data_IF_336605165383
#
_entry.id   IF_336605165383
#
_cell.length_a   1.000
_cell.length_b   1.000
_cell.length_c   1.000
_cell.angle_alpha   90.00
_cell.angle_beta   90.00
_cell.angle_gamma   90.00
#
_symmetry.space_group_name_H-M   'P 1'
#
loop_
_entity.id
_entity.type
_entity.pdbx_description
1 polymer ?
#
# COMPACT_ATOMS: atom_id res chain seq x y z
N UNK A 1 7.63 31.98 -27.85
CA UNK A 1 7.38 31.05 -26.37
C UNK A 1 6.40 30.35 -26.76
N UNK A 2 6.59 29.42 -26.93
CA UNK A 2 5.82 27.96 -27.09
C UNK A 2 5.19 27.33 -25.28
N UNK A 3 4.17 27.74 -25.43
CA UNK A 3 3.20 27.09 -24.06
C UNK A 3 3.30 25.90 -24.34
N UNK A 4 4.21 25.18 -23.04
CA UNK A 4 4.10 23.79 -23.47
C UNK A 4 2.90 22.93 -22.38
N UNK A 5 2.46 21.82 -23.89
CA UNK A 5 1.67 21.28 -23.66
C UNK A 5 1.59 20.37 -21.90
N UNK A 6 1.13 20.57 -20.99
CA UNK A 6 0.80 19.83 -20.11
C UNK A 6 -0.10 18.80 -21.09
N UNK A 7 0.69 17.29 -20.63
CA UNK A 7 0.08 16.41 -21.16
C UNK A 7 -1.21 15.64 -20.24
N UNK A 8 -2.65 15.44 -20.62
CA UNK A 8 -3.42 14.86 -19.29
C UNK A 8 -3.28 13.81 -18.88
N UNK A 9 -2.67 13.68 -17.44
CA UNK A 9 -2.30 12.18 -17.03
C UNK A 9 -3.44 10.95 -16.93
N UNK A 10 -3.96 10.87 -17.63
CA UNK A 10 -4.69 9.50 -17.98
C UNK A 10 -5.07 8.79 -16.61
N UNK A 11 -5.33 8.69 -15.45
CA UNK A 11 -5.31 7.41 -14.87
C UNK A 11 -5.85 6.41 -15.19
N UNK A 12 -4.93 5.67 -15.51
CA UNK A 12 -5.22 4.32 -15.79
C UNK A 12 -5.08 2.82 -15.37
N UNK A 13 -5.32 3.44 -13.52
CA UNK A 13 -5.40 2.54 -13.05
C UNK A 13 -5.92 2.75 -11.88
N UNK A 14 -7.43 2.08 -10.92
CA UNK A 14 -7.63 2.62 -9.61
C UNK A 14 -6.74 1.61 -8.45
N UNK A 15 -6.14 2.62 -8.86
CA UNK A 15 -4.73 2.29 -7.61
C UNK A 15 -4.75 3.63 -6.87
N UNK A 16 -4.34 3.74 -5.59
CA UNK A 16 -4.59 5.10 -4.83
C UNK A 16 -3.49 5.96 -4.99
N UNK A 17 -2.27 5.49 -5.58
CA UNK A 17 -1.13 6.03 -5.90
C UNK A 17 -1.18 6.28 -6.90
N UNK A 18 -2.19 6.09 -8.33
CA UNK A 18 -2.75 6.92 -9.24
C UNK A 18 -3.35 8.09 -8.93
N UNK A 19 -4.25 8.05 -7.83
CA UNK A 19 -5.38 8.74 -7.46
C UNK A 19 -4.40 10.01 -6.85
N UNK A 20 -3.91 9.85 -5.89
CA UNK A 20 -3.04 10.94 -5.44
C UNK A 20 -2.47 11.23 -6.18
N UNK A 21 -1.59 10.53 -7.26
CA UNK A 21 -0.67 11.30 -8.63
C UNK A 21 -1.62 12.21 -9.60
N UNK A 22 -2.87 11.84 -9.83
CA UNK A 22 -3.62 12.98 -10.21
C UNK A 22 -3.87 14.09 -9.89
N UNK A 23 -4.36 14.11 -8.69
CA UNK A 23 -4.67 14.93 -7.64
C UNK A 23 -3.74 15.91 -7.46
N UNK A 24 -2.66 15.53 -7.32
CA UNK A 24 -1.05 16.37 -6.97
C UNK A 24 -0.57 16.57 -8.44
N UNK A 25 -1.04 15.74 -9.71
CA UNK A 25 -0.02 16.09 -10.79
C UNK A 25 1.31 15.53 -10.91
N UNK A 26 1.78 14.65 -10.02
CA UNK A 26 2.63 13.48 -10.23
C UNK A 26 2.34 11.78 -10.14
N UNK A 27 3.28 11.62 -10.56
CA UNK A 27 3.22 10.23 -11.18
C UNK A 27 3.42 9.32 -9.87
N UNK A 28 2.83 7.99 -9.74
CA UNK A 28 2.86 7.22 -9.03
C UNK A 28 4.07 6.35 -7.85
N UNK A 29 5.78 6.68 -8.51
CA UNK A 29 6.48 6.60 -8.00
C UNK A 29 7.00 8.19 -7.04
N UNK A 30 6.32 9.01 -7.79
CA UNK A 30 6.84 10.32 -6.24
C UNK A 30 5.66 10.54 -5.61
N UNK A 31 4.28 9.76 -5.65
CA UNK A 31 3.24 9.77 -4.41
C UNK A 31 4.17 8.38 -3.69
N UNK A 32 4.42 7.61 -4.04
CA UNK A 32 5.01 6.32 -3.20
C UNK A 32 6.80 7.08 -2.51
N UNK A 33 7.43 7.55 -2.74
CA UNK A 33 8.42 8.33 -2.17
C UNK A 33 8.15 9.35 -1.54
N UNK A 34 6.63 10.03 -1.69
CA UNK A 34 6.72 11.03 -0.75
C UNK A 34 5.75 10.56 0.54
N UNK A 35 5.01 9.24 0.10
CA UNK A 35 4.83 7.94 1.35
C UNK A 35 5.86 7.84 2.42
N UNK A 36 6.71 7.50 1.86
CA UNK A 36 7.96 7.11 2.74
C UNK A 36 8.07 6.01 2.11
N UNK A 37 8.24 5.91 1.08
CA UNK A 37 8.14 4.15 0.15
C UNK A 37 7.81 2.94 0.60
N UNK A 38 8.38 2.13 0.27
CA UNK A 38 8.03 0.98 1.36
C UNK A 38 8.43 0.18 2.32
N UNK A 39 7.84 -0.73 2.61
CA UNK A 39 7.93 -1.92 3.85
C UNK A 39 6.86 -3.09 3.38
N UNK A 40 7.41 -4.13 4.43
CA UNK A 40 6.90 -5.50 4.59
C UNK A 40 6.12 -5.59 6.16
N UNK A 41 4.82 -5.95 5.95
CA UNK A 41 4.17 -7.05 7.54
C UNK A 41 3.50 -7.80 7.11
N UNK A 42 3.62 -8.77 7.14
CA UNK A 42 2.13 -10.31 7.90
C UNK A 42 1.92 -10.51 8.93
N UNK A 43 0.46 -10.84 8.59
CA UNK A 43 0.15 -11.39 10.13
C UNK A 43 -0.93 -12.10 9.89
N UNK A 44 -0.81 -13.07 10.39
CA UNK A 44 -2.40 -14.46 10.58
C UNK A 44 -3.08 -14.36 11.37
N UNK A 45 -4.44 -14.42 11.59
CA UNK A 45 -5.07 -13.96 12.76
C UNK A 45 -5.81 -15.31 12.74
N UNK A 46 -6.34 -15.93 14.22
CA UNK A 46 -7.23 -17.06 13.92
C UNK A 46 -8.00 -17.18 15.17
N UNK A 47 -9.66 -16.69 14.25
CA UNK A 47 -10.58 -16.63 15.15
C UNK A 47 -11.36 -18.04 14.90
N UNK A 48 -12.51 -18.33 16.47
CA UNK A 48 -13.43 -19.22 16.01
C UNK A 48 -13.69 -19.48 14.84
N UNK A 49 -14.51 -19.19 14.03
CA UNK A 49 -14.98 -19.34 12.90
C UNK A 49 -13.64 -18.90 11.47
N UNK A 50 -13.34 -17.88 11.55
CA UNK A 50 -12.48 -17.97 10.18
C UNK A 50 -10.95 -17.46 10.54
N UNK A 51 -9.83 -17.62 10.00
CA UNK A 51 -8.93 -17.78 9.98
C UNK A 51 -8.22 -16.28 8.76
N UNK A 52 -7.57 -15.43 8.81
CA UNK A 52 -7.48 -14.54 7.82
C UNK A 52 -5.71 -14.41 7.68
N UNK A 53 -5.43 -13.75 6.61
CA UNK A 53 -4.07 -13.81 6.45
C UNK A 53 -3.95 -12.28 5.87
N UNK A 54 -2.73 -11.18 6.13
CA UNK A 54 -2.90 -9.87 6.07
C UNK A 54 -1.23 -9.82 5.87
N UNK A 55 -1.56 -8.69 4.35
CA UNK A 55 0.00 -8.03 4.09
C UNK A 55 -0.16 -6.55 4.14
N UNK A 56 0.84 -6.05 4.25
CA UNK A 56 1.54 -4.30 4.17
C UNK A 56 2.48 -4.19 3.68
N UNK A 57 2.64 -3.42 2.22
CA UNK A 57 3.96 -3.67 1.77
C UNK A 57 4.13 -1.95 1.42
N UNK A 58 3.62 -0.98 2.36
CA UNK A 58 3.73 0.57 2.03
C UNK A 58 4.42 0.16 2.87
N UNK A 59 5.47 1.88 3.53
CA UNK A 59 5.83 2.52 4.46
C UNK A 59 4.60 2.42 5.75
N UNK A 60 4.56 2.06 7.09
CA UNK A 60 3.65 2.00 7.68
C UNK A 60 4.21 2.72 9.09
N UNK A 61 4.07 4.14 9.60
CA UNK A 61 3.14 4.44 10.66
C UNK A 61 2.00 5.45 10.44
N UNK A 62 2.44 6.70 9.45
CA UNK A 62 1.58 7.89 9.42
C UNK A 62 0.56 7.44 8.25
N UNK A 63 -0.70 7.76 8.50
CA UNK A 63 -1.57 7.83 7.54
C UNK A 63 -0.94 8.32 5.94
N UNK A 64 -1.01 7.50 4.96
CA UNK A 64 0.41 7.35 4.12
C UNK A 64 -0.51 8.26 3.14
N UNK A 65 -1.58 9.32 3.03
CA UNK A 65 -2.02 10.54 2.34
C UNK A 65 -1.97 11.36 3.04
N UNK A 66 -1.46 11.39 4.69
CA UNK A 66 -1.18 12.70 5.11
C UNK A 66 0.32 12.64 5.25
N UNK A 67 0.97 11.80 4.87
CA UNK A 67 2.49 11.88 4.76
C UNK A 67 2.87 12.13 2.99
N UNK A 68 1.74 12.25 2.07
CA UNK A 68 1.74 12.27 1.27
C UNK A 68 1.80 13.59 0.58
N UNK A 69 0.80 14.59 1.46
CA UNK A 69 0.05 15.78 1.12
C UNK A 69 0.90 16.06 1.91
N UNK A 70 1.41 16.22 2.91
CA UNK A 70 2.92 17.39 3.79
C UNK A 70 4.33 16.72 2.85
N UNK A 71 4.69 15.94 2.48
CA UNK A 71 5.58 15.80 1.78
C UNK A 71 6.03 16.92 0.70
N UNK A 72 4.46 16.60 -0.11
CA UNK A 72 4.50 17.27 -1.24
C UNK A 72 4.26 18.67 -1.33
N UNK A 73 4.41 19.51 -0.32
CA UNK A 73 4.66 20.86 0.58
C UNK A 73 3.37 21.82 -0.45
N UNK A 74 1.84 20.98 -0.99
CA UNK A 74 0.90 21.65 -1.64
C UNK A 74 -0.22 22.70 -0.81
N UNK A 75 0.65 22.81 0.58
CA UNK A 75 -0.42 23.06 1.91
C UNK A 75 -1.44 22.92 1.71
N UNK A 76 -1.96 21.44 1.19
CA UNK A 76 -3.17 20.63 1.57
C UNK A 76 -3.64 21.32 3.37
N UNK A 77 -4.84 21.02 3.58
CA UNK A 77 -5.30 21.02 4.66
C UNK A 77 -6.33 19.87 4.80
N UNK A 78 -6.73 19.02 5.99
CA UNK A 78 -7.26 18.06 6.23
C UNK A 78 -8.51 18.50 7.17
N UNK A 79 -9.92 17.83 6.87
CA UNK A 79 -10.93 17.77 7.51
C UNK A 79 -11.69 16.61 7.84
N UNK A 80 -11.78 16.71 8.93
CA UNK A 80 -12.63 14.98 9.15
C UNK A 80 -14.21 15.58 10.14
N UNK A 81 -14.65 14.45 9.42
CA UNK A 81 -16.25 13.93 10.40
C UNK A 81 -16.96 12.80 10.38
N UNK A 82 -17.86 12.92 11.40
CA UNK A 82 -18.44 11.68 11.29
C UNK A 82 -20.31 12.22 10.45
N UNK A 83 -20.25 13.17 9.85
CA UNK A 83 -21.68 13.64 9.44
C UNK A 83 -21.39 13.49 7.56
N UNK A 84 -22.13 12.75 7.17
CA UNK A 84 -22.54 13.20 5.51
C UNK A 84 -23.10 14.07 5.03
N UNK A 85 -23.92 14.83 5.88
CA UNK A 85 -24.14 16.14 5.65
C UNK A 85 -23.04 17.61 5.24
N UNK A 86 -22.15 17.21 6.86
CA UNK A 86 -21.46 18.08 6.78
C UNK A 86 -19.93 18.19 5.61
N UNK A 87 -19.61 16.74 5.46
CA UNK A 87 -18.45 16.22 4.45
C UNK A 87 -19.36 17.05 3.40
N UNK A 88 -20.49 16.96 2.81
CA UNK A 88 -21.09 17.16 1.57
C UNK A 88 -20.92 18.64 1.38
N UNK A 89 -21.25 19.52 2.75
CA UNK A 89 -21.18 20.93 2.81
C UNK A 89 -20.00 21.80 2.43
N UNK A 90 -18.99 20.82 3.08
CA UNK A 90 -17.56 21.24 3.08
C UNK A 90 -16.80 21.45 1.61
N UNK A 91 -17.06 19.67 1.27
CA UNK A 91 -16.33 19.47 -0.53
C UNK A 91 -17.43 20.90 -1.05
N UNK A 92 -18.85 20.86 -1.36
CA UNK A 92 -19.20 21.90 -2.41
C UNK A 92 -18.49 23.40 -2.40
N UNK A 93 -17.96 23.59 -0.60
CA UNK A 93 -17.90 24.35 -0.82
C UNK A 93 -16.18 24.86 -0.68
N UNK A 94 -15.31 23.85 -0.89
CA UNK A 94 -14.16 23.90 -1.63
C UNK A 94 -13.90 24.04 -3.20
N UNK A 95 -15.06 23.18 -3.59
CA UNK A 95 -14.82 23.36 -4.95
C UNK A 95 -15.82 24.21 -5.25
N UNK A 96 -16.15 24.98 -5.05
CA UNK A 96 -16.91 26.82 -5.20
C UNK A 96 -15.78 27.62 -5.31
N UNK A 97 -14.75 27.40 -4.40
CA UNK A 97 -13.84 28.08 -4.15
C UNK A 97 -13.00 27.84 -5.25
N UNK A 98 -12.77 26.43 -6.16
CA UNK A 98 -12.02 26.18 -7.23
C UNK A 98 -10.76 25.07 -6.48
N UNK A 99 -11.41 24.75 -5.32
CA UNK A 99 -9.65 24.36 -5.02
C UNK A 99 -9.63 22.51 -5.29
N UNK A 100 -9.01 21.84 -5.39
CA UNK A 100 -8.62 20.51 -5.93
C UNK A 100 -9.37 19.78 -4.57
N UNK A 101 -10.41 18.65 -4.35
CA UNK A 101 -10.49 17.91 -3.24
C UNK A 101 -10.15 16.73 -3.36
N UNK A 102 -9.52 15.79 -2.61
CA UNK A 102 -9.28 14.18 -2.37
C UNK A 102 -10.58 13.93 -1.16
N UNK A 103 -11.32 13.49 -1.38
CA UNK A 103 -12.17 12.52 -0.47
C UNK A 103 -12.19 11.12 -0.22
N UNK A 104 -11.97 10.66 0.67
CA UNK A 104 -11.94 9.23 1.61
C UNK A 104 -12.66 9.19 2.73
N UNK A 105 -13.22 7.93 2.55
CA UNK A 105 -14.42 7.08 3.87
C UNK A 105 -13.35 6.52 4.43
N UNK A 106 -13.63 5.89 5.62
CA UNK A 106 -13.01 5.37 6.35
C UNK A 106 -14.10 4.60 6.87
N UNK A 107 -14.04 3.22 6.53
CA UNK A 107 -14.98 2.41 7.13
C UNK A 107 -15.02 1.43 8.07
N UNK A 108 -14.95 1.75 9.53
CA UNK A 108 -14.77 0.86 10.83
C UNK A 108 -15.22 -0.53 10.46
N UNK A 109 -14.47 -1.82 10.82
CA UNK A 109 -14.92 -3.20 11.00
C UNK A 109 -15.16 -4.23 9.50
N UNK A 110 -14.84 -3.38 8.59
CA UNK A 110 -14.71 -3.96 7.05
C UNK A 110 -13.26 -3.61 6.56
N UNK A 111 -12.74 -4.74 6.54
CA UNK A 111 -11.05 -5.00 5.79
C UNK A 111 -10.08 -4.05 6.56
N UNK A 112 -10.09 -4.19 7.99
CA UNK A 112 -9.38 -3.10 8.78
C UNK A 112 -9.31 -1.72 8.69
N UNK A 113 -10.57 -1.25 8.13
CA UNK A 113 -10.59 0.33 7.73
C UNK A 113 -10.12 0.58 6.66
N UNK A 114 -10.26 -0.01 5.77
CA UNK A 114 -10.13 0.20 4.16
C UNK A 114 -10.81 1.42 3.62
N UNK A 115 -9.34 2.44 3.69
CA UNK A 115 -9.93 3.77 3.50
C UNK A 115 -10.02 3.54 1.53
N UNK A 116 -11.34 4.21 0.86
CA UNK A 116 -11.76 3.97 -0.04
C UNK A 116 -10.69 5.51 -0.92
N UNK A 117 -10.05 5.69 -0.86
CA UNK A 117 -9.80 7.01 -1.61
C UNK A 117 -10.02 6.89 -3.29
N UNK A 118 -10.82 8.33 -3.53
CA UNK A 118 -11.63 9.05 -4.10
C UNK A 118 -11.00 10.44 -4.75
N UNK A 119 -10.97 10.87 -5.87
CA UNK A 119 -11.09 11.78 -6.41
C UNK A 119 -12.42 12.45 -6.38
N UNK A 120 -12.39 13.55 -5.98
CA UNK A 120 -14.40 14.28 -5.94
C UNK A 120 -14.17 15.14 -7.00
N UNK A 121 -14.95 15.34 -8.22
CA UNK A 121 -14.78 16.28 -9.08
C UNK A 121 -16.32 16.61 -9.33
N UNK A 122 -16.56 17.56 -9.99
CA UNK A 122 -18.11 18.50 -10.19
C UNK A 122 -19.08 17.59 -10.28
N UNK A 123 -19.12 16.71 -11.57
CA UNK A 123 -19.98 15.71 -12.01
C UNK A 123 -19.94 14.23 -11.06
N UNK A 124 -18.82 14.00 -9.95
CA UNK A 124 -18.76 13.07 -9.08
C UNK A 124 -19.68 12.87 -7.69
N UNK A 125 -20.89 12.64 -8.20
CA UNK A 125 -22.08 12.51 -7.38
C UNK A 125 -21.69 11.76 -6.11
N UNK A 126 -22.17 12.28 -4.73
CA UNK A 126 -21.57 11.75 -3.56
C UNK A 126 -22.23 10.79 -3.47
N UNK A 127 -22.25 9.41 -3.69
CA UNK A 127 -22.27 8.22 -3.25
C UNK A 127 -22.38 7.69 -1.79
N UNK A 128 -22.13 8.39 -0.95
CA UNK A 128 -22.23 9.01 0.46
C UNK A 128 -23.63 8.53 1.06
N UNK A 129 -24.34 9.09 0.17
CA UNK A 129 -26.16 8.84 0.87
C UNK A 129 -26.20 7.49 0.90
N UNK A 130 -25.79 5.93 0.70
CA UNK A 130 -26.25 4.88 0.43
C UNK A 130 -25.69 4.31 1.90
N UNK A 131 -24.80 4.80 2.56
CA UNK A 131 -23.69 4.54 3.92
C UNK A 131 -24.32 4.35 5.18
N UNK A 132 -25.30 3.30 5.86
CA UNK A 132 -25.72 3.15 6.98
C UNK A 132 -24.97 3.22 7.88
N UNK A 133 -23.62 2.68 8.07
CA UNK A 133 -23.11 2.28 9.58
C UNK A 133 -22.20 3.82 10.00
N UNK A 134 -21.75 3.65 11.14
CA UNK A 134 -20.68 4.38 11.56
C UNK A 134 -19.79 4.52 10.59
N UNK A 135 -19.76 5.64 9.77
CA UNK A 135 -18.43 6.08 8.75
C UNK A 135 -17.81 7.67 9.25
N UNK A 136 -16.09 7.57 9.27
CA UNK A 136 -15.54 8.76 9.13
C UNK A 136 -15.26 9.20 7.33
N UNK A 137 -15.76 10.78 7.53
CA UNK A 137 -15.23 11.03 6.10
C UNK A 137 -14.06 11.79 6.58
N UNK A 138 -12.82 11.92 5.57
CA UNK A 138 -12.15 12.97 5.41
C UNK A 138 -12.21 14.23 4.16
N UNK A 139 -11.16 15.20 4.42
CA UNK A 139 -11.59 15.63 3.13
C UNK A 139 -10.08 16.67 2.81
N UNK A 140 -9.00 16.20 2.01
CA UNK A 140 -8.06 17.20 1.96
C UNK A 140 -8.45 17.89 0.91
N UNK A 141 -8.00 19.22 1.17
CA UNK A 141 -8.49 20.34 0.57
C UNK A 141 -6.93 20.87 -0.32
N UNK A 142 -6.81 20.80 -1.39
CA UNK A 142 -5.71 21.47 -2.13
C UNK A 142 -5.84 22.92 -2.90
N UNK A 143 -5.19 23.49 -2.53
CA UNK A 143 -5.49 25.01 -2.75
C UNK A 143 -4.99 25.00 -4.03
N UNK A 144 -5.97 25.41 -5.26
CA UNK A 144 -6.06 25.59 -6.50
C UNK A 144 -5.40 27.48 -6.75
N UNK A 145 -4.17 27.92 -7.48
CA UNK A 145 -3.92 28.96 -7.68
C UNK A 145 -4.11 29.34 -9.24
N UNK A 146 -4.96 30.18 -9.39
CA UNK A 146 -5.62 30.35 -11.03
C UNK A 146 -6.31 29.21 -11.58
N UNK A 147 -6.97 28.19 -10.88
CA UNK A 147 -7.42 27.05 -11.27
C UNK A 147 -6.68 26.29 -11.59
N UNK A 148 -5.62 25.98 -10.95
CA UNK A 148 -4.43 24.76 -11.23
C UNK A 148 -3.94 24.46 -10.42
N UNK A 149 -4.16 23.16 -9.99
CA UNK A 149 -2.92 22.53 -8.51
C UNK A 149 -1.29 22.76 -9.32
N UNK A 150 -0.77 23.47 -8.38
CA UNK A 150 0.77 23.39 -8.65
C UNK A 150 1.04 22.03 -8.75
N UNK A 151 1.60 21.53 -9.63
CA UNK A 151 2.33 20.44 -9.38
C UNK A 151 3.30 20.41 -8.46
N UNK A 152 3.97 19.52 -7.21
CA UNK A 152 4.69 19.74 -7.08
C UNK A 152 6.05 19.54 -7.35
N UNK A 153 7.51 20.29 -7.30
CA UNK A 153 8.62 19.53 -7.72
C UNK A 153 9.03 18.84 -6.47
N UNK A 154 9.27 17.39 -7.33
CA UNK A 154 9.42 16.22 -6.16
C UNK A 154 11.62 16.59 -6.20
N UNK A 155 11.88 16.77 -5.09
CA UNK A 155 13.56 16.57 -5.08
C UNK A 155 14.10 15.31 -5.22
N UNK A 156 15.38 15.04 -5.79
CA UNK A 156 16.11 13.98 -5.55
C UNK A 156 16.34 13.27 -4.23
N UNK A 157 16.47 14.29 -3.50
CA UNK A 157 17.06 13.82 -1.90
C UNK A 157 15.89 13.08 -1.31
N UNK A 158 14.62 13.36 -1.78
CA UNK A 158 12.82 12.85 -0.98
C UNK A 158 13.44 11.12 -1.64
N UNK A 159 13.66 11.11 -2.99
CA UNK A 159 13.69 9.63 -3.44
C UNK A 159 14.85 8.60 -3.17
N UNK A 160 15.93 9.34 -2.51
CA UNK A 160 17.29 9.12 -2.21
C UNK A 160 16.79 8.51 -0.42
N UNK A 161 15.84 9.38 0.38
CA UNK A 161 15.29 9.31 1.94
C UNK A 161 14.82 8.41 1.72
N UNK A 162 13.54 8.30 0.69
CA UNK A 162 12.50 6.99 0.49
C UNK A 162 13.42 5.82 0.33
N UNK A 163 14.17 5.72 -0.46
CA UNK A 163 14.79 4.69 -0.45
C UNK A 163 15.25 4.14 0.47
N UNK A 164 16.34 5.10 1.38
CA UNK A 164 17.33 4.29 2.49
C UNK A 164 16.27 3.95 3.57
N UNK A 165 15.23 4.65 4.21
CA UNK A 165 14.20 4.56 4.56
C UNK A 165 13.58 2.98 4.69
N UNK A 166 13.45 3.07 3.39
CA UNK A 166 12.91 1.83 2.95
C UNK A 166 13.56 0.16 3.51
N UNK A 167 14.92 0.57 2.87
CA UNK A 167 15.99 -0.35 2.70
C UNK A 167 16.22 -0.84 4.38
N UNK A 168 16.74 0.48 5.29
CA UNK A 168 16.52 0.03 6.53
C UNK A 168 15.26 -0.16 7.00
N UNK A 169 14.37 -0.11 6.90
CA UNK A 169 12.76 -1.50 7.33
C UNK A 169 12.67 -2.18 7.19
N UNK A 170 13.68 -2.65 5.93
CA UNK A 170 12.93 -4.13 5.44
C UNK A 170 14.12 -5.07 6.13
N UNK A 171 15.07 -4.24 6.42
CA UNK A 171 16.30 -5.19 7.85
C UNK A 171 15.99 -4.71 8.67
N UNK A 172 14.80 -4.30 9.40
CA UNK A 172 14.58 -3.73 10.55
C UNK A 172 15.62 -3.37 11.56
N UNK A 173 16.18 -2.10 10.74
CA UNK A 173 16.94 -1.32 11.07
C UNK A 173 16.13 -0.15 12.11
N UNK A 174 15.01 -0.10 11.65
CA UNK A 174 14.52 1.08 12.33
C UNK A 174 12.98 0.36 12.80
N UNK A 175 12.47 1.03 13.59
CA UNK A 175 11.47 0.34 14.50
C UNK A 175 10.46 1.48 13.81
N UNK A 176 9.47 0.55 13.54
CA UNK A 176 8.01 1.62 12.51
C UNK A 176 7.62 2.54 14.07
N UNK A 177 7.22 4.08 14.08
CA UNK A 177 6.86 4.30 15.06
C UNK A 177 5.30 3.78 15.34
N UNK A 178 4.95 4.04 16.57
CA UNK A 178 3.61 3.38 17.40
C UNK A 178 3.65 1.81 17.45
N UNK A 179 4.57 0.85 16.72
CA UNK A 179 4.48 -0.90 16.78
C UNK A 179 5.09 -0.75 17.58
N UNK A 180 4.47 -2.08 18.96
CA UNK A 180 5.21 -2.42 20.06
C UNK A 180 6.76 -3.27 19.86
N UNK A 181 7.77 -3.20 20.36
CA UNK A 181 8.63 -4.10 20.05
C UNK A 181 8.79 -5.54 19.95
N UNK A 182 7.43 -5.90 20.80
CA UNK A 182 7.21 -7.81 20.23
C UNK A 182 6.08 -8.17 18.91
N UNK A 183 5.84 -7.29 18.32
CA UNK A 183 5.17 -7.18 16.66
C UNK A 183 6.57 -6.93 15.52
N UNK A 184 7.75 -6.58 15.67
CA UNK A 184 9.16 -6.26 14.92
C UNK A 184 9.23 -7.03 14.08
N UNK A 185 9.19 -8.18 14.33
CA UNK A 185 9.52 -9.67 14.70
C UNK A 185 8.45 -10.32 13.04
N UNK A 186 7.46 -9.03 12.67
CA UNK A 186 6.37 -9.19 12.10
C UNK A 186 6.53 -8.49 10.32
N UNK A 187 7.61 -7.47 10.52
CA UNK A 187 7.92 -6.95 9.73
C UNK A 187 9.31 -6.68 8.98
N UNK A 188 9.56 -6.33 7.55
CA UNK A 188 10.69 -6.56 6.62
C UNK A 188 11.09 -7.97 6.17
N UNK A 189 12.13 -8.25 6.03
CA UNK A 189 12.99 -9.39 5.76
C UNK A 189 12.75 -11.01 7.16
N UNK A 190 12.35 -9.93 8.65
CA UNK A 190 11.98 -10.83 9.27
C UNK A 190 10.83 -11.42 9.27
N UNK A 191 10.10 -10.79 8.86
CA UNK A 191 8.44 -10.90 8.53
C UNK A 191 8.41 -11.74 7.74
N UNK A 192 8.79 -11.85 6.61
CA UNK A 192 8.95 -12.63 5.50
C UNK A 192 8.97 -13.90 5.94
N UNK A 193 10.30 -14.26 6.19
CA UNK A 193 11.02 -15.49 6.88
C UNK A 193 9.84 -15.96 7.88
N UNK A 194 9.42 -15.41 8.83
CA UNK A 194 8.41 -15.75 10.22
C UNK A 194 6.69 -16.42 8.98
N UNK A 195 6.90 -15.46 7.99
CA UNK A 195 6.11 -15.95 6.99
C UNK A 195 5.90 -17.47 5.95
N UNK A 196 7.12 -17.37 5.83
CA UNK A 196 7.67 -18.93 4.94
C UNK A 196 7.84 -19.97 6.26
N UNK A 197 8.36 -19.95 7.42
CA UNK A 197 8.44 -20.83 7.95
C UNK A 197 7.08 -21.12 9.03
N UNK A 198 5.80 -20.46 9.05
CA UNK A 198 4.51 -20.90 9.15
C UNK A 198 3.57 -21.51 8.35
N UNK A 199 4.45 -21.93 6.81
CA UNK A 199 4.03 -22.40 5.69
C UNK A 199 4.42 -23.91 6.03
N UNK A 200 5.18 -24.44 6.73
CA UNK A 200 6.16 -25.53 7.06
C UNK A 200 5.53 -25.97 8.82
N UNK A 201 5.56 -25.19 9.76
CA UNK A 201 4.94 -25.41 10.79
C UNK A 201 4.05 -26.14 11.18
N UNK A 202 4.08 -27.06 12.01
CA UNK A 202 2.98 -28.09 12.49
C UNK A 202 2.09 -28.26 13.46
N UNK A 203 2.32 -26.50 14.17
CA UNK A 203 1.45 -25.97 15.25
C UNK A 203 0.18 -25.95 14.86
N UNK A 204 -1.12 -25.56 16.01
CA UNK A 204 -1.74 -25.29 15.87
C UNK A 204 -1.72 -23.71 15.05
N UNK A 205 -0.46 -22.71 14.86
CA UNK A 205 -0.52 -21.49 14.29
C UNK A 205 -0.08 -21.94 12.68
N UNK A 206 0.41 -22.79 12.11
CA UNK A 206 1.18 -23.09 10.97
C UNK A 206 -0.43 -23.34 9.97
N UNK A 207 0.44 -22.94 8.79
CA UNK A 207 -0.73 -22.95 7.71
C UNK A 207 -1.58 -24.37 7.36
N UNK A 208 -0.51 -25.41 7.59
CA UNK A 208 -1.31 -26.50 7.14
C UNK A 208 -2.46 -26.70 8.52
N UNK A 209 -2.36 -26.31 9.83
CA UNK A 209 -3.83 -26.21 10.52
C UNK A 209 -4.37 -25.44 10.15
N UNK A 210 -4.45 -23.91 9.91
CA UNK A 210 -5.18 -22.79 10.14
C UNK A 210 -5.84 -22.65 8.77
N UNK A 211 -5.30 -22.83 8.06
CA UNK A 211 -5.99 -22.77 6.33
C UNK A 211 -6.15 -24.30 5.48
N UNK A 212 -6.16 -25.44 6.54
CA UNK A 212 -6.26 -26.92 6.04
C UNK A 212 -7.78 -27.25 5.72
N UNK A 213 -8.48 -26.55 6.06
CA UNK A 213 -10.20 -26.52 5.84
C UNK A 213 -10.14 -25.63 5.10
N UNK A 214 -10.83 -26.14 3.96
CA UNK A 214 -10.89 -25.36 2.66
C UNK A 214 -11.79 -23.81 3.23
N UNK A 215 -13.04 -23.82 3.28
CA UNK A 215 -13.92 -22.63 3.90
C UNK A 215 -13.06 -21.51 4.71
N UNK A 216 -11.99 -22.02 5.43
CA UNK A 216 -10.98 -21.08 6.45
C UNK A 216 -9.81 -20.53 5.20
N UNK A 217 -9.69 -21.83 4.59
CA UNK A 217 -8.48 -20.78 3.07
C UNK A 217 -9.56 -20.02 2.06
N UNK A 218 -10.63 -20.21 1.94
CA UNK A 218 -11.00 -19.33 0.72
C UNK A 218 -10.87 -17.89 1.36
N UNK A 219 -11.86 -17.63 2.63
CA UNK A 219 -11.21 -16.57 3.17
C UNK A 219 -10.74 -15.71 3.87
N UNK A 220 -9.44 -16.69 4.22
CA UNK A 220 -8.12 -16.28 4.79
C UNK A 220 -7.81 -15.81 3.72
N UNK A 221 -7.18 -17.01 2.33
CA UNK A 221 -7.02 -16.24 1.05
C UNK A 221 -7.40 -15.39 0.18
N UNK A 222 -9.12 -14.81 0.03
CA UNK A 222 -9.67 -14.22 -0.50
C UNK A 222 -9.12 -12.71 0.15
N UNK A 223 -8.39 -12.60 1.44
CA UNK A 223 -8.14 -11.13 2.24
C UNK A 223 -7.04 -10.76 1.96
N UNK A 224 -5.85 -11.90 2.06
CA UNK A 224 -4.22 -11.95 1.93
C UNK A 224 -4.39 -11.44 -0.08
N UNK A 225 -5.30 -11.72 -1.00
CA UNK A 225 -5.36 -11.76 -2.35
C UNK A 225 -6.01 -10.06 -2.21
N UNK A 226 -6.52 -9.49 -1.94
CA UNK A 226 -6.85 -7.98 -1.47
C UNK A 226 -5.65 -6.96 -1.13
N UNK A 227 -4.78 -7.76 -0.06
CA UNK A 227 -3.67 -7.13 -0.20
C UNK A 227 -2.72 -6.93 -1.19
N UNK A 228 -2.42 -8.06 -1.90
CA UNK A 228 -1.25 -8.30 -2.72
C UNK A 228 -1.63 -7.82 -3.92
N UNK A 229 -2.87 -7.62 -4.42
CA UNK A 229 -3.21 -7.06 -5.86
C UNK A 229 -4.17 -5.97 -5.63
N UNK A 230 -5.09 -5.56 -4.70
CA UNK A 230 -5.58 -4.18 -4.15
C UNK A 230 -4.66 -3.44 -3.78
N UNK A 231 -4.82 -2.44 -3.03
CA UNK A 231 -4.60 -0.54 -3.48
C UNK A 231 -4.20 0.07 -2.32
N UNK A 232 -5.31 -0.28 -0.83
CA UNK A 232 -5.26 0.52 0.18
C UNK A 232 -3.89 0.12 0.70
N UNK A 233 -3.41 -0.64 1.20
CA UNK A 233 -2.22 -1.27 1.47
C UNK A 233 -0.67 -2.01 1.24
N UNK A 234 -0.98 -2.39 -0.35
CA UNK A 234 -0.41 -2.96 -1.23
C UNK A 234 -0.52 -2.81 -2.38
N UNK A 235 -0.04 -3.32 -3.85
CA UNK A 235 -0.32 -3.12 -5.09
C UNK A 235 0.77 -4.66 -5.93
N UNK A 236 0.16 -4.54 -6.74
CA UNK A 236 0.96 -5.66 -7.50
C UNK A 236 2.33 -5.55 -7.56
N UNK A 237 2.79 -7.04 -7.57
CA UNK A 237 3.92 -6.92 -7.39
C UNK A 237 4.84 -6.51 -5.52
N UNK A 238 3.76 -6.56 -5.00
CA UNK A 238 3.96 -5.84 -3.66
C UNK A 238 4.65 -4.51 -3.69
N UNK A 239 4.43 -3.70 -4.67
CA UNK A 239 5.01 -2.37 -4.97
C UNK A 239 6.34 -2.14 -5.70
N UNK A 240 6.89 -3.31 -5.57
CA UNK A 240 8.44 -3.42 -6.00
C UNK A 240 8.40 -2.68 -7.17
N UNK A 241 7.41 -2.64 -7.98
CA UNK A 241 7.87 -2.35 -9.49
C UNK A 241 8.10 -0.84 -9.58
N UNK A 242 6.72 0.11 -8.90
CA UNK A 242 6.94 1.78 -8.42
C UNK A 242 8.46 1.84 -7.78
N UNK A 243 8.49 0.71 -6.57
CA UNK A 243 9.56 1.58 -5.89
C UNK A 243 11.01 1.47 -6.74
N UNK A 244 11.18 0.57 -7.48
CA UNK A 244 12.16 0.48 -8.79
C UNK A 244 12.14 1.71 -9.74
N UNK A 245 11.48 2.15 -9.60
CA UNK A 245 11.13 3.70 -10.57
C UNK A 245 12.06 4.71 -8.92
N UNK A 246 11.53 4.59 -7.85
CA UNK A 246 12.17 5.42 -6.83
C UNK A 246 13.78 5.49 -6.81
N UNK A 247 14.23 3.98 -6.52
CA UNK A 247 15.36 3.67 -6.48
C UNK A 247 16.21 4.23 -7.76
N UNK A 248 15.52 4.20 -9.04
CA UNK A 248 16.43 4.76 -10.16
C UNK A 248 16.79 6.14 -10.04
N UNK A 249 15.44 6.92 -9.65
CA UNK A 249 15.74 8.13 -9.30
C UNK A 249 16.73 8.78 -7.85
N UNK A 250 16.73 8.05 -7.39
CA UNK A 250 17.47 7.81 -6.41
C UNK A 250 18.94 7.93 -6.32
N UNK A 251 19.63 7.33 -8.07
CA UNK A 251 20.46 7.35 -8.64
C UNK A 251 21.30 5.79 -8.15
N UNK A 252 20.22 4.54 -7.87
CA UNK A 252 20.80 3.20 -7.88
C UNK A 252 20.49 2.24 -8.21
N UNK A 253 21.14 1.11 -8.54
CA UNK A 253 20.22 0.09 -9.49
C UNK A 253 19.14 -0.52 -9.60
N UNK A 254 18.09 -0.43 -10.04
CA UNK A 254 16.43 -1.10 -9.95
C UNK A 254 16.32 -1.96 -10.39
N UNK A 255 17.08 -2.85 -11.07
CA UNK A 255 17.22 -4.32 -11.37
C UNK A 255 16.52 -5.17 -9.97
N UNK A 256 16.95 -5.17 -9.19
CA UNK A 256 16.70 -6.08 -7.98
C UNK A 256 15.34 -5.99 -7.32
N UNK A 257 14.69 -4.88 -7.55
CA UNK A 257 13.39 -4.35 -7.25
C UNK A 257 12.81 -4.88 -7.91
N UNK A 258 12.64 -4.87 -9.56
CA UNK A 258 11.51 -5.68 -10.92
C UNK A 258 11.63 -6.76 -10.94
N UNK A 259 12.82 -7.35 -10.09
CA UNK A 259 12.70 -8.70 -9.97
C UNK A 259 11.97 -9.38 -8.97
N UNK A 260 11.88 -8.66 -7.74
CA UNK A 260 11.07 -8.86 -6.53
C UNK A 260 9.38 -8.73 -6.79
N UNK A 261 9.29 -7.69 -7.63
CA UNK A 261 7.92 -7.61 -8.34
C UNK A 261 7.99 -8.88 -9.01
N UNK A 262 8.05 -9.28 -9.48
CA UNK A 262 8.41 -10.22 -10.74
C UNK A 262 7.83 -11.62 -9.43
N UNK A 263 9.08 -11.36 -8.40
CA UNK A 263 8.44 -12.26 -7.66
C UNK A 263 7.25 -12.65 -6.75
N UNK A 264 6.63 -11.95 -6.30
CA UNK A 264 5.68 -11.33 -5.47
C UNK A 264 4.07 -11.21 -6.52
N UNK A 265 4.35 -11.29 -7.23
CA UNK A 265 3.31 -11.85 -8.84
C UNK A 265 2.88 -13.23 -8.77
N UNK A 266 4.31 -13.87 -8.59
CA UNK A 266 4.17 -15.29 -8.59
C UNK A 266 3.57 -15.93 -7.34
N UNK A 267 4.33 -15.60 -6.22
CA UNK A 267 3.33 -15.46 -4.97
C UNK A 267 1.83 -15.53 -4.88
N UNK A 268 1.66 -14.15 -5.16
CA UNK A 268 0.29 -14.13 -5.59
C UNK A 268 -0.83 -15.31 -6.08
N UNK A 269 -0.01 -15.21 -7.45
CA UNK A 269 -0.47 -16.41 -8.54
C UNK A 269 -0.77 -17.92 -7.86
N UNK A 270 0.27 -18.07 -6.75
CA UNK A 270 0.15 -19.47 -6.14
C UNK A 270 -0.57 -19.62 -4.94
N UNK A 271 -1.05 -18.08 -4.61
CA UNK A 271 -1.56 -18.55 -3.64
C UNK A 271 -3.71 -18.18 -4.08
N UNK A 272 -3.76 -17.58 -5.05
CA UNK A 272 -4.95 -17.60 -5.85
C UNK A 272 -5.39 -19.06 -6.27
N UNK A 273 -4.40 -19.58 -7.20
CA UNK A 273 -4.13 -21.34 -7.30
C UNK A 273 -5.04 -22.05 -5.85
N UNK A 274 -4.11 -22.18 -5.06
CA UNK A 274 -4.92 -22.70 -3.94
C UNK A 274 -6.28 -21.97 -3.27
N UNK A 275 -6.04 -20.89 -3.14
CA UNK A 275 -7.85 -20.72 -2.41
C UNK A 275 -8.69 -21.58 -3.82
N UNK A 276 -8.81 -21.35 -5.27
CA UNK A 276 -9.68 -22.37 -5.89
C UNK A 276 -9.49 -23.89 -5.88
N UNK A 277 -8.50 -24.71 -5.63
CA UNK A 277 -7.89 -25.65 -5.88
C UNK A 277 -8.10 -26.86 -4.79
N UNK A 278 -9.13 -28.53 -5.10
CA UNK A 278 -9.16 -28.94 -4.11
C UNK A 278 -8.32 -29.38 -2.71
N UNK A 279 -8.28 -30.11 -1.45
CA UNK A 279 -7.62 -29.95 -0.38
C UNK A 279 -6.53 -30.40 -0.61
N UNK A 280 -6.50 -31.85 -1.71
CA UNK A 280 -5.14 -32.63 -2.37
C UNK A 280 -3.91 -31.99 -2.94
N UNK A 281 -4.51 -30.80 -3.50
CA UNK A 281 -3.15 -30.21 -3.35
C UNK A 281 -2.72 -29.10 -2.36
N UNK A 282 -3.01 -28.98 -1.50
CA UNK A 282 -2.48 -27.88 -0.49
C UNK A 282 -1.10 -27.96 0.22
N UNK A 283 -0.76 -29.59 0.48
CA UNK A 283 0.74 -29.49 0.91
C UNK A 283 1.36 -29.11 -0.20
N UNK A 284 1.29 -29.62 -1.45
CA UNK A 284 2.23 -29.19 -2.81
C UNK A 284 1.91 -27.24 -2.77
N UNK A 285 1.06 -26.82 -2.38
CA UNK A 285 0.77 -25.41 -1.93
C UNK A 285 2.25 -25.02 -1.05
N UNK A 286 1.64 -25.78 0.12
CA UNK A 286 2.52 -24.82 1.09
C UNK A 286 4.15 -24.87 0.95
N UNK A 287 4.73 -26.13 0.37
CA UNK A 287 5.87 -26.61 -0.28
C UNK A 287 6.37 -25.41 -1.17
N UNK A 288 5.28 -25.34 -1.99
CA UNK A 288 5.90 -23.82 -3.10
C UNK A 288 6.01 -22.51 -2.50
N UNK A 289 4.86 -22.61 -1.37
CA UNK A 289 5.07 -21.26 -0.77
C UNK A 289 6.19 -20.88 -0.28
N UNK A 290 6.40 -21.91 0.87
CA UNK A 290 7.51 -22.02 1.56
C UNK A 290 9.09 -21.54 0.86
N UNK A 291 9.32 -22.63 -0.23
CA UNK A 291 10.44 -21.43 -1.03
C UNK A 291 10.54 -20.49 -1.86
N UNK A 292 9.40 -20.12 -1.94
CA UNK A 292 9.24 -18.90 -3.02
C UNK A 292 9.57 -18.03 -1.59
N UNK A 293 8.92 -17.69 -0.87
CA UNK A 293 8.94 -16.76 0.73
C UNK A 293 10.32 -16.57 0.99
N UNK A 294 11.17 -17.87 0.78
CA UNK A 294 12.70 -17.86 1.23
C UNK A 294 13.23 -17.15 -0.04
N UNK A 295 12.57 -17.28 -1.36
CA UNK A 295 13.74 -16.89 -2.23
C UNK A 295 13.30 -14.94 -2.45
N UNK A 296 12.18 -15.08 -2.22
CA UNK A 296 11.40 -13.67 -1.54
C UNK A 296 12.37 -12.70 -0.69
N UNK A 297 12.85 -13.41 0.74
CA UNK A 297 13.25 -12.66 1.50
C UNK A 297 14.57 -12.48 1.69
N UNK A 298 15.57 -13.69 1.33
CA UNK A 298 16.72 -13.70 0.80
C UNK A 298 17.30 -12.43 -0.42
N UNK A 299 16.69 -12.34 -1.22
CA UNK A 299 16.05 -11.55 -2.23
C UNK A 299 15.64 -10.14 -1.91
N UNK A 300 15.02 -9.46 -0.89
CA UNK A 300 14.74 -8.29 -0.50
C UNK A 300 16.08 -8.10 0.44
N UNK A 301 16.29 -8.69 1.14
CA UNK A 301 17.36 -8.45 2.07
C UNK A 301 18.66 -8.27 1.19
N UNK A 302 19.11 -8.79 0.21
CA UNK A 302 20.44 -8.57 -0.50
C UNK A 302 19.80 -7.30 -1.38
N UNK A 303 18.39 -6.67 -1.79
CA UNK A 303 18.83 -5.30 -2.62
C UNK A 303 18.84 -4.81 -1.57
N UNK A 304 17.97 -4.52 -0.36
CA UNK A 304 18.10 -3.54 1.00
C UNK A 304 19.62 -3.25 1.52
N UNK A 305 20.58 -4.20 1.03
CA UNK A 305 21.77 -3.78 1.70
C UNK A 305 22.58 -3.41 0.72
N UNK A 306 22.41 -3.68 -0.62
CA UNK A 306 23.37 -3.41 -1.76
C UNK A 306 22.47 -1.67 -1.84
N UNK A 307 21.40 -1.50 -1.95
CA UNK A 307 20.72 -0.08 -2.19
C UNK A 307 21.40 0.86 -0.76
N UNK A 308 21.66 0.38 0.58
CA UNK A 308 21.92 0.87 1.48
C UNK A 308 23.57 1.66 1.26
N UNK A 309 24.57 0.73 0.77
CA UNK A 309 25.79 0.79 0.11
C UNK A 309 26.20 1.77 -0.81
N UNK A 310 24.66 2.24 -1.72
CA UNK A 310 24.58 3.13 -2.79
C UNK A 310 24.54 4.33 -3.08
N UNK A 311 23.44 4.54 -1.85
CA UNK A 311 23.21 5.81 -1.42
C UNK A 311 23.53 6.29 0.11
N UNK A 312 24.42 5.57 0.60
CA UNK A 312 25.54 6.17 1.57
C UNK A 312 26.28 7.29 1.29
#
# INVERSE_FOLDING_TARGET
MTLSSQHPVTASGNSDLALLGAVLGIDEPAVLALGGGIGFMAASFNYEEVATLTFVFRAHPVPFVDAVLEGSGTGASLSTTTSAAKAQRELSAAMEAGDRVLGYVMIPGENWGEAVVRELTADGEFELAKATKKKQFWLARIPAQDGAVQSPIIATETYAAAARESALRMLNKTQPEGVPASFAKNFGVSGIRKLADATTDGSARGWGKLFGDPSRRAVGFEMALKFLNGTAHGGRGGLRHQFAEVVQRAGADPVPYRALGADWEEFATLMATAQSEPASSYSEFLEKAHAQLHRIADAEEAAALALLAAID
#
